data_IF_919691505016
#
_entry.id   IF_919691505016
#
_cell.length_a   1.000
_cell.length_b   1.000
_cell.length_c   1.000
_cell.angle_alpha   90.00
_cell.angle_beta   90.00
_cell.angle_gamma   90.00
#
_symmetry.space_group_name_H-M   'P 1'
#
loop_
_entity.id
_entity.type
_entity.pdbx_description
1 polymer ?
#
# COMPACT_ATOMS: atom_id res chain seq x y z
N UNK A 1 33.73 40.33 -53.24
CA UNK A 1 32.50 39.61 -52.37
C UNK A 1 32.81 38.11 -51.74
N UNK A 2 32.82 38.29 -50.61
CA UNK A 2 32.74 37.28 -49.69
C UNK A 2 31.46 36.71 -48.93
N UNK A 3 31.32 35.57 -49.16
CA UNK A 3 29.98 34.79 -48.82
C UNK A 3 30.11 34.34 -47.50
N UNK A 4 29.73 34.17 -46.23
CA UNK A 4 29.69 33.71 -45.14
C UNK A 4 28.93 32.46 -44.87
N UNK A 5 29.44 31.46 -44.43
CA UNK A 5 28.83 30.23 -44.05
C UNK A 5 28.69 30.16 -42.54
N UNK A 6 27.07 30.59 -42.63
CA UNK A 6 26.17 30.35 -41.49
C UNK A 6 26.30 28.57 -40.73
N UNK A 7 27.03 28.34 -39.68
CA UNK A 7 27.15 26.61 -39.25
C UNK A 7 26.18 27.48 -37.91
N UNK A 8 24.78 26.84 -38.03
CA UNK A 8 24.35 26.77 -36.96
C UNK A 8 24.48 25.53 -35.94
N UNK A 9 24.51 25.44 -34.79
CA UNK A 9 25.02 24.30 -33.33
C UNK A 9 23.88 23.87 -33.72
N UNK A 10 24.16 22.08 -33.90
CA UNK A 10 23.17 21.13 -33.75
C UNK A 10 22.75 21.42 -32.28
N UNK A 11 21.36 21.20 -31.92
CA UNK A 11 20.48 21.43 -30.56
C UNK A 11 20.72 20.06 -30.10
N UNK A 12 21.93 19.70 -29.19
CA UNK A 12 21.53 18.50 -28.42
C UNK A 12 20.62 18.73 -27.72
N UNK A 13 20.05 17.13 -27.69
CA UNK A 13 18.44 17.27 -27.49
C UNK A 13 19.31 16.34 -26.07
N UNK A 14 18.88 17.06 -25.10
CA UNK A 14 19.71 16.22 -23.74
C UNK A 14 18.74 15.46 -22.88
N UNK A 15 18.76 14.02 -23.66
CA UNK A 15 17.68 13.26 -23.33
C UNK A 15 18.21 13.00 -21.58
N UNK A 16 18.05 13.71 -20.94
CA UNK A 16 18.38 13.92 -19.19
C UNK A 16 16.94 13.25 -18.47
N UNK A 17 16.08 11.97 -19.04
CA UNK A 17 15.35 11.21 -18.36
C UNK A 17 16.00 10.52 -17.43
N UNK A 18 16.85 11.22 -16.36
CA UNK A 18 17.08 10.59 -14.98
C UNK A 18 15.21 9.73 -14.63
N UNK A 19 16.01 8.24 -14.64
CA UNK A 19 14.69 7.35 -14.03
C UNK A 19 14.23 7.96 -12.68
N UNK A 20 13.49 9.37 -12.64
CA UNK A 20 13.06 9.02 -11.02
C UNK A 20 12.16 8.05 -10.03
N UNK A 21 13.38 8.03 -9.53
CA UNK A 21 13.07 6.43 -8.50
C UNK A 21 11.82 6.86 -7.89
N UNK A 22 10.96 5.41 -7.96
CA UNK A 22 10.01 5.58 -6.95
C UNK A 22 9.75 5.88 -5.56
N UNK A 23 9.32 6.76 -5.41
CA UNK A 23 8.72 6.94 -3.51
C UNK A 23 8.40 5.60 -2.67
N UNK A 24 7.67 4.91 -3.15
CA UNK A 24 7.40 3.53 -3.02
C UNK A 24 8.37 2.74 -2.94
N UNK A 25 8.87 2.46 -1.43
CA UNK A 25 10.05 0.89 -1.05
C UNK A 25 9.52 -0.35 -1.63
N UNK A 26 10.84 -0.65 -2.49
CA UNK A 26 10.37 -2.21 -3.22
C UNK A 26 10.31 -3.31 -2.38
N UNK A 27 8.85 -3.30 -1.30
CA UNK A 27 8.71 -4.19 0.14
C UNK A 27 7.45 -4.42 -0.81
N UNK A 28 6.80 -6.24 0.00
CA UNK A 28 5.52 -6.23 -0.32
C UNK A 28 5.48 -6.84 1.00
N UNK A 29 4.37 -6.61 1.89
CA UNK A 29 3.86 -6.63 3.19
C UNK A 29 2.56 -7.71 3.06
N UNK A 30 2.70 -9.18 3.44
CA UNK A 30 1.76 -9.80 3.69
C UNK A 30 1.59 -10.47 4.79
N UNK A 31 0.34 -10.67 5.65
CA UNK A 31 -0.52 -11.33 6.41
C UNK A 31 -1.29 -11.77 6.68
N UNK A 32 -1.11 -13.19 7.20
CA UNK A 32 -2.14 -14.34 7.73
C UNK A 32 -2.33 -14.85 9.62
N UNK A 33 -3.30 -14.91 9.84
CA UNK A 33 -3.33 -15.81 11.20
C UNK A 33 -1.83 -16.76 11.33
N UNK A 34 -1.99 -17.48 10.94
CA UNK A 34 -0.94 -18.69 10.12
C UNK A 34 -0.03 -18.75 9.02
N UNK A 35 1.20 -19.02 8.96
CA UNK A 35 2.23 -19.46 7.85
C UNK A 35 1.30 -20.67 7.18
N UNK A 36 0.55 -21.54 7.79
CA UNK A 36 0.05 -22.60 6.21
C UNK A 36 -1.04 -22.09 5.81
N UNK A 37 -0.89 -22.50 4.56
CA UNK A 37 -1.57 -21.83 3.42
C UNK A 37 -2.19 -23.14 2.79
N UNK A 38 -2.78 -22.82 1.82
CA UNK A 38 -3.52 -23.58 0.95
C UNK A 38 -2.64 -23.35 -0.42
N UNK A 39 -2.82 -24.40 -1.14
CA UNK A 39 -2.20 -24.87 -2.33
C UNK A 39 -2.48 -23.86 -3.63
N UNK A 40 -3.59 -23.01 -3.64
CA UNK A 40 -3.83 -22.21 -4.27
C UNK A 40 -3.68 -20.90 -4.01
N UNK A 41 -3.12 -20.82 -2.69
CA UNK A 41 -2.78 -19.24 -1.86
C UNK A 41 -1.19 -19.88 -2.30
N UNK A 42 -0.51 -20.85 -2.35
CA UNK A 42 1.00 -20.60 -2.78
C UNK A 42 1.09 -20.71 -4.00
N UNK A 43 0.16 -21.10 -5.12
CA UNK A 43 0.46 -20.46 -6.23
C UNK A 43 0.53 -19.35 -6.85
N UNK A 44 -0.69 -18.79 -5.79
CA UNK A 44 -0.86 -16.91 -6.26
C UNK A 44 0.56 -16.47 -5.38
N UNK A 45 0.75 -16.63 -4.93
CA UNK A 45 2.20 -16.45 -4.15
C UNK A 45 3.54 -16.48 -5.23
N UNK A 46 3.64 -17.71 -5.82
CA UNK A 46 4.78 -18.61 -7.17
C UNK A 46 4.63 -16.82 -7.49
N UNK A 47 3.27 -16.67 -8.18
CA UNK A 47 3.23 -15.96 -9.27
C UNK A 47 3.47 -14.64 -9.34
N UNK A 48 3.34 -14.10 -8.09
CA UNK A 48 3.37 -12.92 -7.32
C UNK A 48 4.89 -12.30 -6.96
N UNK A 49 5.56 -13.60 -6.79
CA UNK A 49 6.74 -13.45 -7.01
C UNK A 49 7.61 -13.67 -8.50
N UNK A 50 7.12 -13.70 -9.06
CA UNK A 50 7.55 -13.66 -10.74
C UNK A 50 7.15 -12.70 -10.87
N UNK A 51 6.13 -11.75 -10.95
CA UNK A 51 5.92 -10.35 -11.41
C UNK A 51 6.13 -9.55 -10.58
N UNK A 52 6.68 -9.49 -9.47
CA UNK A 52 7.81 -8.61 -8.85
C UNK A 52 8.94 -9.14 -8.05
N UNK A 53 9.36 -9.69 -9.14
CA UNK A 53 11.22 -10.27 -8.42
C UNK A 53 12.43 -9.53 -7.91
N UNK A 54 11.69 -7.86 -8.23
CA UNK A 54 12.69 -7.00 -7.61
C UNK A 54 12.12 -6.24 -6.52
N UNK A 55 10.84 -6.92 -5.89
CA UNK A 55 10.34 -7.21 -4.32
C UNK A 55 10.90 -8.05 -3.63
N UNK A 56 11.23 -7.37 -2.31
CA UNK A 56 11.50 -8.33 -1.01
C UNK A 56 9.87 -8.48 -0.17
N UNK A 57 9.85 -9.75 -0.25
CA UNK A 57 8.12 -10.31 0.46
C UNK A 57 8.59 -10.07 2.12
N UNK A 58 7.69 -9.41 2.60
CA UNK A 58 7.17 -9.67 4.29
C UNK A 58 5.93 -10.31 4.37
N UNK A 59 6.29 -11.65 5.33
CA UNK A 59 4.98 -11.71 6.12
C UNK A 59 5.27 -11.88 7.11
N UNK A 60 4.10 -11.74 7.74
CA UNK A 60 3.80 -11.55 9.56
C UNK A 60 2.74 -12.44 9.84
N UNK A 61 3.08 -13.33 10.64
CA UNK A 61 1.83 -14.01 11.09
C UNK A 61 0.79 -13.19 12.38
N UNK A 62 -0.15 -13.53 13.25
CA UNK A 62 -0.71 -12.86 14.07
C UNK A 62 0.25 -12.31 15.20
N UNK A 63 1.32 -13.08 15.74
CA UNK A 63 2.42 -12.52 16.76
C UNK A 63 3.35 -11.62 16.12
N UNK A 64 3.88 -12.08 14.66
CA UNK A 64 4.99 -10.78 14.25
C UNK A 64 4.42 -9.55 14.16
N UNK A 65 2.86 -9.43 13.94
CA UNK A 65 1.84 -8.09 13.75
C UNK A 65 1.83 -7.47 15.61
N UNK A 66 1.85 -8.64 16.26
CA UNK A 66 1.64 -7.93 17.79
C UNK A 66 2.97 -6.93 17.88
N UNK A 67 4.23 -8.18 18.09
CA UNK A 67 5.62 -7.64 17.71
C UNK A 67 6.27 -6.22 17.23
N UNK A 68 5.35 -6.01 16.20
CA UNK A 68 5.29 -5.09 15.25
C UNK A 68 4.92 -3.50 15.62
N UNK A 69 3.82 -3.92 16.25
CA UNK A 69 3.07 -3.08 17.09
C UNK A 69 3.71 -2.25 18.34
N UNK A 70 3.57 -3.53 18.97
CA UNK A 70 4.42 -3.38 20.25
C UNK A 70 5.85 -2.24 20.43
N UNK A 71 6.47 -2.75 19.44
CA UNK A 71 7.87 -2.22 18.90
C UNK A 71 7.91 -0.32 18.30
N UNK A 72 6.77 -0.26 17.41
CA UNK A 72 6.82 1.13 16.60
C UNK A 72 5.92 1.92 17.48
N UNK A 73 4.67 1.25 17.80
CA UNK A 73 3.31 2.30 18.07
C UNK A 73 3.01 1.83 19.79
N UNK A 74 4.04 2.20 20.46
CA UNK A 74 4.01 1.72 21.95
C UNK A 74 2.96 2.54 22.66
N UNK A 75 2.46 2.34 23.65
CA UNK A 75 0.89 2.81 24.50
C UNK A 75 -0.18 2.57 23.64
N UNK A 76 -0.74 3.91 23.59
CA UNK A 76 -2.45 3.94 23.09
C UNK A 76 -2.60 3.00 21.93
N UNK A 77 -1.94 3.06 20.96
CA UNK A 77 -1.78 2.65 19.65
C UNK A 77 -2.16 1.10 19.51
N UNK A 78 -0.64 0.56 20.30
CA UNK A 78 -1.08 -0.86 20.78
C UNK A 78 -2.21 -1.69 21.64
N UNK A 79 -2.29 -0.71 23.07
CA UNK A 79 -3.99 -1.03 23.31
C UNK A 79 -5.04 -0.88 22.57
N UNK A 80 -5.33 0.00 21.33
CA UNK A 80 -6.01 -0.02 20.59
C UNK A 80 -5.90 -1.23 19.87
N UNK A 81 -5.15 -1.50 19.80
CA UNK A 81 -4.99 -3.02 18.43
C UNK A 81 -5.44 -4.27 19.25
N UNK A 82 -4.82 -4.56 20.87
CA UNK A 82 -5.12 -5.56 21.44
C UNK A 82 -6.56 -5.31 21.58
N UNK A 83 -7.74 -4.35 21.80
CA UNK A 83 -9.09 -4.46 21.92
C UNK A 83 -9.83 -4.98 20.56
N UNK A 84 -8.97 -4.92 19.50
CA UNK A 84 -9.72 -5.72 18.60
C UNK A 84 -9.63 -7.14 18.69
N UNK A 85 -10.86 -7.79 18.88
CA UNK A 85 -11.00 -9.67 19.01
C UNK A 85 -10.83 -9.99 17.39
N UNK A 86 -11.87 -9.70 16.31
CA UNK A 86 -11.28 -10.21 14.67
C UNK A 86 -9.68 -9.76 14.54
N UNK A 87 -9.40 -11.05 13.88
CA UNK A 87 -8.32 -11.14 13.28
C UNK A 87 -8.21 -10.22 12.14
N UNK A 88 -9.05 -10.25 11.29
CA UNK A 88 -9.23 -9.09 10.18
C UNK A 88 -8.74 -7.67 10.56
N UNK A 89 -10.08 -7.22 11.35
CA UNK A 89 -9.33 -6.06 12.03
C UNK A 89 -8.44 -5.81 12.31
N UNK A 90 -7.25 -6.57 13.20
CA UNK A 90 -6.05 -5.96 13.20
C UNK A 90 -5.08 -6.24 11.90
N UNK A 91 -5.76 -7.18 10.95
CA UNK A 91 -4.52 -7.21 10.11
C UNK A 91 -5.14 -5.53 8.83
N UNK A 92 -6.43 -4.85 9.36
CA UNK A 92 -6.61 -3.76 9.01
C UNK A 92 -5.86 -2.33 9.16
N UNK A 93 -5.81 -2.75 10.76
CA UNK A 93 -5.34 -1.84 11.25
C UNK A 93 -3.61 -1.76 10.88
N UNK A 94 -3.20 -3.25 11.39
CA UNK A 94 -1.90 -3.33 11.17
C UNK A 94 -1.13 -2.65 9.62
N UNK A 95 -1.66 -3.47 8.37
CA UNK A 95 -1.80 -2.81 7.30
C UNK A 95 -1.29 -1.68 7.08
N UNK A 96 -2.08 -0.38 7.66
CA UNK A 96 -1.98 1.08 7.61
C UNK A 96 -0.82 1.48 8.49
N UNK A 97 -0.14 0.88 9.39
CA UNK A 97 0.53 1.03 10.67
C UNK A 97 1.72 0.65 10.21
N UNK A 98 2.52 -0.53 9.22
CA UNK A 98 3.18 -1.08 8.52
C UNK A 98 3.60 0.04 7.39
N UNK A 99 2.58 -0.05 6.57
CA UNK A 99 2.46 1.08 5.32
C UNK A 99 3.50 3.12 5.78
N UNK A 100 2.53 2.92 7.16
CA UNK A 100 3.27 4.60 7.80
C UNK A 100 4.48 4.66 8.10
N UNK A 101 4.92 3.27 8.42
CA UNK A 101 6.67 3.12 8.85
C UNK A 101 7.46 3.13 8.07
N UNK A 102 6.94 2.12 6.73
CA UNK A 102 8.09 1.37 6.34
C UNK A 102 7.78 1.73 4.48
N UNK A 103 6.62 2.61 4.04
CA UNK A 103 6.17 2.00 3.08
C UNK A 103 6.00 0.93 2.35
N UNK A 104 6.04 0.42 0.90
CA UNK A 104 5.72 -0.86 0.46
C UNK A 104 4.60 -0.95 -0.26
N UNK A 105 4.36 -1.79 -0.83
CA UNK A 105 3.14 -2.36 -1.20
C UNK A 105 2.20 -3.73 -0.11
N UNK A 106 1.22 -2.82 0.10
CA UNK A 106 0.57 -3.97 1.16
C UNK A 106 -0.61 -4.93 0.58
N UNK A 107 -0.38 -6.47 0.25
CA UNK A 107 -1.70 -6.74 -0.60
C UNK A 107 -2.00 -7.91 0.47
N UNK A 108 -3.21 -8.23 0.07
CA UNK A 108 -4.00 -9.53 0.99
C UNK A 108 -3.37 -10.89 0.64
N UNK A 109 -3.23 -11.81 1.17
CA UNK A 109 -2.64 -13.12 0.78
C UNK A 109 -3.67 -14.12 -0.31
N UNK A 110 -4.92 -13.45 -0.16
CA UNK A 110 -4.94 -14.29 -1.71
C UNK A 110 -5.09 -13.44 -2.79
N UNK A 111 -4.73 -12.28 -2.67
CA UNK A 111 -4.52 -11.45 -3.53
C UNK A 111 -3.28 -11.95 -5.00
N UNK A 112 -4.04 -11.71 -6.36
CA UNK A 112 -2.84 -11.87 -7.20
C UNK A 112 -2.54 -10.94 -7.83
N UNK A 113 -1.16 -10.80 -8.27
CA UNK A 113 -1.12 -9.95 -9.34
C UNK A 113 -1.24 -9.98 -10.89
N UNK A 114 -2.04 -9.10 -11.63
CA UNK A 114 -2.05 -9.25 -13.32
C UNK A 114 -0.94 -8.87 -13.93
N UNK A 115 -0.41 -7.68 -13.48
CA UNK A 115 0.72 -7.32 -14.21
C UNK A 115 2.16 -6.82 -13.20
N UNK A 116 3.26 -6.95 -13.42
CA UNK A 116 4.34 -6.80 -12.94
C UNK A 116 4.52 -5.24 -12.10
N UNK A 117 4.52 -5.32 -10.58
CA UNK A 117 4.66 -4.28 -10.11
C UNK A 117 5.04 -3.23 -10.59
N UNK A 118 6.34 -3.26 -11.45
CA UNK A 118 7.13 -2.40 -11.84
C UNK A 118 6.52 -1.18 -12.76
N UNK A 119 5.35 -2.04 -13.64
CA UNK A 119 4.76 -1.45 -14.54
C UNK A 119 3.61 -0.67 -13.62
N UNK A 120 3.41 -0.84 -12.79
CA UNK A 120 1.74 -0.74 -12.25
C UNK A 120 2.50 0.31 -11.30
N UNK A 121 3.36 0.68 -10.74
CA UNK A 121 4.17 1.67 -9.92
C UNK A 121 4.92 2.63 -10.62
N UNK A 122 4.76 3.27 -10.58
CA UNK A 122 5.57 4.21 -11.90
C UNK A 122 6.72 5.36 -10.75
N UNK A 123 7.54 5.63 -11.77
CA UNK A 123 8.34 6.83 -11.19
C UNK A 123 8.04 8.02 -10.57
N UNK A 124 8.27 8.34 -9.58
CA UNK A 124 7.81 9.40 -8.42
C UNK A 124 6.45 9.09 -8.09
N UNK A 125 5.58 8.10 -7.88
CA UNK A 125 4.70 7.98 -7.30
C UNK A 125 4.73 7.60 -5.59
N UNK A 126 3.75 8.20 -5.02
CA UNK A 126 4.12 8.68 -3.15
C UNK A 126 2.79 7.46 -3.03
N UNK A 127 1.77 7.35 -3.65
CA UNK A 127 0.92 6.36 -3.18
C UNK A 127 -0.11 5.87 -4.54
N UNK A 128 -0.59 4.25 -4.17
CA UNK A 128 -1.49 4.04 -5.03
C UNK A 128 -3.04 3.46 -4.26
N UNK A 129 -4.14 3.89 -4.00
CA UNK A 129 -5.39 2.86 -4.14
C UNK A 129 -5.92 2.79 -4.91
N UNK A 130 -6.22 1.40 -4.32
CA UNK A 130 -7.51 0.83 -5.48
C UNK A 130 -9.26 1.18 -5.05
N UNK A 131 -9.87 1.01 -5.68
CA UNK A 131 -11.53 1.36 -6.17
C UNK A 131 -12.08 -0.07 -7.14
N UNK A 132 -13.23 -0.08 -7.38
CA UNK A 132 -14.02 -1.08 -7.99
C UNK A 132 -14.61 0.15 -8.74
N UNK A 133 -14.91 -0.12 -10.57
CA UNK A 133 -15.85 0.73 -10.92
C UNK A 133 -17.22 1.39 -10.55
N UNK A 134 -17.75 0.64 -9.46
CA UNK A 134 -18.53 1.53 -8.50
C UNK A 134 -18.24 2.26 -7.85
N UNK A 135 -17.09 3.00 -8.03
CA UNK A 135 -15.94 3.97 -7.05
C UNK A 135 -16.15 3.73 -5.20
N UNK A 136 -16.37 2.11 -5.11
CA UNK A 136 -16.35 1.93 -3.51
C UNK A 136 -14.77 1.63 -3.33
N UNK A 137 -14.04 2.11 -2.67
CA UNK A 137 -12.52 1.88 -2.10
C UNK A 137 -12.33 0.63 -1.93
N UNK A 138 -11.22 0.11 -1.82
CA UNK A 138 -10.82 -1.09 -1.35
C UNK A 138 -9.78 -1.48 -0.52
N UNK A 139 -9.43 -1.88 0.49
CA UNK A 139 -8.05 -2.18 0.74
C UNK A 139 -6.97 -2.99 0.90
N UNK A 140 -7.47 -4.10 0.29
CA UNK A 140 -6.94 -5.61 0.05
C UNK A 140 -5.17 -5.15 -0.73
N UNK A 141 -5.67 -3.93 -1.40
CA UNK A 141 -4.34 -4.07 -2.56
C UNK A 141 -3.76 -2.31 -1.86
N UNK A 142 -2.38 -1.73 -1.32
CA UNK A 142 -2.53 -0.37 -1.29
C UNK A 142 -0.84 -0.60 -1.32
N UNK A 143 -0.08 0.62 -2.19
CA UNK A 143 1.10 1.30 -2.47
C UNK A 143 1.35 2.44 -1.73
N UNK A 144 2.41 2.80 -1.01
CA UNK A 144 2.46 3.69 -0.05
C UNK A 144 3.91 4.19 -0.08
N UNK A 145 4.55 5.58 -0.39
CA UNK A 145 5.67 5.71 0.81
C UNK A 145 5.33 6.11 1.94
N UNK A 146 6.74 5.79 3.01
CA UNK A 146 7.20 5.92 4.28
C UNK A 146 6.13 6.95 4.86
N UNK A 147 5.26 7.73 5.62
CA UNK A 147 5.24 8.73 6.47
C UNK A 147 3.87 9.26 5.03
N UNK A 148 3.90 8.57 4.71
CA UNK A 148 2.51 9.16 3.81
C UNK A 148 1.34 10.20 4.69
N UNK A 149 1.29 11.27 4.30
CA UNK A 149 -0.42 12.35 5.06
C UNK A 149 -1.65 11.30 5.21
N UNK A 150 -1.78 10.53 3.74
CA UNK A 150 -3.39 10.26 3.81
C UNK A 150 -3.56 8.53 4.75
N UNK A 151 -2.11 8.12 4.44
CA UNK A 151 -2.04 6.54 5.40
C UNK A 151 -1.74 7.20 6.28
N UNK A 152 -1.33 8.42 7.20
CA UNK A 152 -1.89 8.68 8.70
C UNK A 152 -2.94 9.41 8.87
N UNK A 153 -3.61 9.66 8.29
CA UNK A 153 -5.23 9.84 8.11
C UNK A 153 -6.04 9.00 8.38
N UNK A 154 -5.85 8.42 7.59
CA UNK A 154 -6.40 7.05 7.38
C UNK A 154 -6.27 6.18 9.18
N UNK A 155 -4.81 5.82 9.51
CA UNK A 155 -4.47 5.26 10.80
C UNK A 155 -4.92 6.40 11.87
N UNK A 156 -5.00 7.57 11.84
CA UNK A 156 -5.82 8.09 12.93
C UNK A 156 -7.35 7.61 13.11
N UNK A 157 -7.54 8.25 11.85
CA UNK A 157 -9.25 7.62 11.88
C UNK A 157 -9.99 6.15 12.19
N UNK A 158 -9.16 5.27 11.72
CA UNK A 158 -9.12 3.47 12.58
C UNK A 158 -9.04 4.18 14.01
N UNK A 159 -7.89 4.95 14.60
CA UNK A 159 -7.93 4.45 15.77
C UNK A 159 -8.39 5.25 16.58
N UNK A 160 -9.30 6.09 16.15
CA UNK A 160 -10.38 7.36 16.64
C UNK A 160 -11.65 6.06 16.84
N UNK A 161 -11.89 5.57 15.92
CA UNK A 161 -13.01 4.60 15.56
C UNK A 161 -13.27 3.53 16.65
N UNK A 162 -11.44 2.97 16.92
CA UNK A 162 -11.19 1.64 17.57
C UNK A 162 -12.10 2.15 18.99
N UNK A 163 -11.71 3.51 19.15
CA UNK A 163 -11.79 4.28 20.76
C UNK A 163 -13.16 4.55 20.77
N UNK A 164 -13.92 5.29 20.28
CA UNK A 164 -15.06 5.86 20.68
C UNK A 164 -16.62 4.76 19.91
N UNK A 165 -15.67 3.71 18.86
CA UNK A 165 -17.29 3.43 18.72
C UNK A 165 -17.72 2.02 19.51
N UNK A 166 -18.66 1.73 19.56
CA UNK A 166 -19.52 0.40 19.97
C UNK A 166 -19.41 -0.45 19.37
N UNK A 167 -19.55 -0.13 17.87
CA UNK A 167 -19.84 -1.29 17.12
C UNK A 167 -18.66 -2.44 17.03
N UNK A 168 -19.31 -3.42 16.69
CA UNK A 168 -18.16 -4.28 15.83
C UNK A 168 -18.03 -4.56 14.93
N UNK A 169 -19.06 -3.99 13.85
CA UNK A 169 -18.77 -3.83 12.45
C UNK A 169 -17.03 -3.68 12.06
N UNK A 170 -16.28 -4.61 11.91
CA UNK A 170 -14.93 -4.55 10.91
C UNK A 170 -14.90 -3.52 9.58
N UNK A 171 -15.59 -3.77 8.81
CA UNK A 171 -16.06 -2.80 7.25
C UNK A 171 -16.37 -1.65 7.96
N UNK A 172 -16.83 -1.05 8.91
CA UNK A 172 -16.84 0.83 8.96
C UNK A 172 -15.88 1.13 10.64
N UNK A 173 -15.46 0.44 10.62
CA UNK A 173 -14.08 0.39 11.89
C UNK A 173 -12.80 0.62 11.30
N UNK A 174 -12.42 -0.29 10.54
CA UNK A 174 -11.19 -0.70 10.34
C UNK A 174 -11.01 -0.95 8.96
N UNK A 175 -11.91 -1.20 7.91
CA UNK A 175 -12.37 -1.41 7.04
C UNK A 175 -12.01 -0.36 5.38
N UNK A 176 -12.63 -0.36 4.42
CA UNK A 176 -13.21 0.03 3.09
C UNK A 176 -13.73 1.08 3.67
N UNK A 177 -14.86 1.46 4.26
CA UNK A 177 -15.98 2.89 4.62
C UNK A 177 -14.99 3.70 5.10
N UNK A 178 -13.69 3.79 5.77
CA UNK A 178 -12.69 4.35 6.32
C UNK A 178 -11.83 4.79 4.82
N UNK A 179 -11.49 4.43 4.09
CA UNK A 179 -11.09 4.78 2.85
C UNK A 179 -11.86 5.73 2.43
N UNK A 180 -13.41 5.27 1.86
CA UNK A 180 -14.05 6.27 0.93
C UNK A 180 -14.32 7.24 2.06
N UNK A 181 -14.23 7.48 3.05
CA UNK A 181 -14.83 8.95 4.00
C UNK A 181 -13.85 9.80 4.53
N UNK A 182 -12.26 9.03 4.69
CA UNK A 182 -11.11 10.01 4.47
C UNK A 182 -10.71 10.36 3.28
N UNK A 183 -10.68 9.67 2.13
CA UNK A 183 -10.20 9.72 0.88
C UNK A 183 -11.25 10.77 0.09
N UNK A 184 -12.19 10.39 0.46
CA UNK A 184 -13.43 11.64 -0.32
C UNK A 184 -12.86 13.15 -1.04
N UNK A 185 -12.15 13.28 0.03
CA UNK A 185 -12.07 15.33 -0.02
C UNK A 185 -10.65 15.71 -0.27
N UNK A 186 -9.54 13.94 -0.56
CA UNK A 186 -7.54 14.69 -0.02
C UNK A 186 -7.54 14.56 -1.97
N UNK A 187 -6.98 14.67 -2.44
CA UNK A 187 -5.58 14.92 -3.10
C UNK A 187 -5.42 13.19 -3.10
N UNK A 188 -5.46 12.20 -3.86
CA UNK A 188 -4.89 10.91 -4.15
C UNK A 188 -4.74 10.52 -5.09
N UNK A 189 -3.60 8.95 -5.01
CA UNK A 189 -3.86 8.46 -6.61
C UNK A 189 -4.80 7.38 -6.36
N UNK A 190 -6.02 7.17 -7.38
CA UNK A 190 -6.57 5.85 -7.64
C UNK A 190 -6.76 5.28 -8.84
N UNK A 191 -6.29 4.04 -8.58
CA UNK A 191 -6.51 2.50 -9.59
C UNK A 191 -7.56 2.05 -9.72
N UNK A 192 -7.92 1.48 -10.64
CA UNK A 192 -8.91 0.38 -10.98
C UNK A 192 -8.83 -0.78 -10.46
N UNK A 193 -9.48 -1.56 -9.47
CA UNK A 193 -9.27 -2.62 -9.41
C UNK A 193 -9.75 -3.65 -10.94
N UNK A 194 -8.93 -4.40 -10.72
CA UNK A 194 -9.37 -5.23 -12.33
C UNK A 194 -9.87 -6.74 -11.93
N UNK A 195 -10.91 -6.89 -11.88
CA UNK A 195 -11.29 -8.40 -11.56
C UNK A 195 -10.93 -8.86 -13.08
N UNK A 196 -10.17 -10.40 -12.47
CA UNK A 196 -10.16 -11.22 -14.00
C UNK A 196 -11.26 -12.46 -13.05
#
# INVERSE_FOLDING_TARGET
NSAAISTSPGRIANDNRRSAATLIPKIIWQTNYTNKVSLPIKAAWCWNRLLSRSYQYCFHSTEDRLAFVEQNFPGKPTELYNRLTIGAAQADLWRLMVLYKHGGVYMDIDSHLVWPLNRFIEAGTSEIFLRYKSKDATNYFIASAPANPNIKSLLDEVLYRIETSQSNNVYEITGPSVFQDILANKSHTWRLAQHT
#
